data_IF_452968583517
#
_entry.id   IF_452968583517
#
_cell.length_a   1.000
_cell.length_b   1.000
_cell.length_c   1.000
_cell.angle_alpha   90.00
_cell.angle_beta   90.00
_cell.angle_gamma   90.00
#
_symmetry.space_group_name_H-M   'P 1'
#
loop_
_entity.id
_entity.type
_entity.pdbx_description
1 polymer ?
#
# COMPACT_ATOMS: atom_id res chain seq x y z
N UNK A 1 10.63 15.52 -0.86
CA UNK A 1 10.04 14.48 -1.32
C UNK A 1 9.48 13.19 -0.67
N UNK A 2 8.23 13.31 -0.49
CA UNK A 2 7.77 12.44 0.62
C UNK A 2 8.10 11.04 0.52
N UNK A 3 7.91 10.76 -0.61
CA UNK A 3 8.32 9.14 -0.58
C UNK A 3 10.08 8.74 -0.33
N UNK A 4 11.05 9.44 -0.47
CA UNK A 4 12.19 9.84 0.10
C UNK A 4 12.45 9.58 2.06
N UNK A 5 11.21 11.11 2.32
CA UNK A 5 11.17 11.38 3.43
C UNK A 5 11.16 9.77 4.56
N UNK A 6 10.10 9.21 3.68
CA UNK A 6 9.21 7.89 4.56
C UNK A 6 10.37 6.74 4.60
N UNK A 7 10.92 6.89 3.07
CA UNK A 7 12.30 5.45 3.59
C UNK A 7 13.60 6.38 4.54
N UNK A 8 13.73 7.51 4.56
CA UNK A 8 15.16 8.01 5.54
C UNK A 8 14.51 7.35 6.91
N UNK A 9 13.09 8.11 7.46
CA UNK A 9 12.57 7.52 8.46
C UNK A 9 12.12 6.74 8.70
N UNK A 10 12.68 4.89 8.04
CA UNK A 10 12.65 3.98 8.46
C UNK A 10 10.59 3.38 8.03
N UNK A 11 10.06 4.29 7.63
CA UNK A 11 8.95 3.98 7.21
C UNK A 11 8.54 2.95 5.80
N UNK A 12 7.76 2.02 5.68
CA UNK A 12 7.46 1.40 4.87
C UNK A 12 6.90 1.98 3.76
N UNK A 13 7.35 2.25 2.43
CA UNK A 13 6.37 2.67 0.90
C UNK A 13 5.58 1.50 0.67
N UNK A 14 4.34 1.82 -0.03
CA UNK A 14 3.96 1.37 -0.85
C UNK A 14 3.39 1.75 -1.80
N UNK A 15 3.72 1.58 -3.22
CA UNK A 15 3.06 2.40 -4.56
C UNK A 15 1.85 1.92 -5.30
N UNK A 16 1.11 2.35 -5.11
CA UNK A 16 -0.39 2.13 -6.45
C UNK A 16 0.29 3.12 -7.38
N UNK A 17 0.70 2.58 -8.92
CA UNK A 17 0.42 3.40 -9.78
C UNK A 17 0.07 2.67 -10.96
N UNK A 18 -0.49 3.11 -12.09
CA UNK A 18 -0.85 2.42 -13.36
C UNK A 18 0.43 1.92 -14.37
N UNK A 19 0.98 3.07 -13.88
CA UNK A 19 2.42 2.72 -14.55
C UNK A 19 4.24 3.01 -13.79
N UNK A 20 5.35 2.10 -14.07
CA UNK A 20 6.66 2.53 -13.36
C UNK A 20 6.89 3.49 -12.57
N UNK A 21 7.58 3.84 -11.89
CA UNK A 21 8.34 4.75 -11.56
C UNK A 21 9.83 4.54 -11.26
N UNK A 22 10.72 5.42 -11.17
CA UNK A 22 12.12 5.19 -10.32
C UNK A 22 11.98 5.03 -8.90
N UNK A 23 11.18 4.53 -8.48
CA UNK A 23 11.14 4.85 -6.66
C UNK A 23 10.25 3.02 -6.72
N UNK A 24 9.77 2.41 -7.41
CA UNK A 24 9.69 1.10 -7.85
C UNK A 24 10.34 0.27 -6.59
N UNK A 25 11.57 0.51 -7.14
CA UNK A 25 12.68 -0.24 -6.32
C UNK A 25 13.20 -0.29 -5.19
N UNK A 26 12.78 0.82 -4.35
CA UNK A 26 12.78 1.08 -3.02
C UNK A 26 11.58 0.90 -2.53
N UNK A 27 10.45 0.75 -2.95
CA UNK A 27 9.12 0.28 -2.12
C UNK A 27 9.03 -1.25 -2.02
N UNK A 28 8.63 -1.16 -0.32
CA UNK A 28 8.24 -2.58 0.36
C UNK A 28 7.31 -3.45 -0.46
N UNK A 29 6.41 -2.67 -1.54
CA UNK A 29 5.25 -3.52 -2.38
C UNK A 29 4.80 -2.30 -3.48
N UNK A 30 4.85 -2.91 -4.90
CA UNK A 30 4.68 -1.74 -5.58
C UNK A 30 3.33 -2.95 -6.52
N UNK A 31 2.46 -1.97 -6.87
CA UNK A 31 1.08 -2.70 -7.83
C UNK A 31 1.18 -1.76 -8.99
N UNK A 32 1.06 -2.24 -10.11
CA UNK A 32 1.13 -1.66 -12.05
C UNK A 32 -0.68 -1.94 -11.78
N UNK A 33 -1.56 -0.82 -11.30
CA UNK A 33 -2.96 -1.00 -11.58
C UNK A 33 -3.56 0.46 -11.55
N UNK A 34 -4.67 0.93 -12.08
CA UNK A 34 -5.37 1.87 -11.92
C UNK A 34 -6.07 1.81 -10.79
N UNK A 35 -5.69 2.84 -9.66
CA UNK A 35 -6.16 3.27 -8.47
C UNK A 35 -7.48 3.21 -8.09
N UNK A 36 -8.64 3.56 -9.34
CA UNK A 36 -9.80 3.56 -8.56
C UNK A 36 -10.18 1.87 -8.66
N UNK A 37 -9.43 1.14 -9.22
CA UNK A 37 -10.18 -0.28 -8.64
C UNK A 37 -9.33 -0.68 -8.08
N UNK A 38 -8.10 -1.10 -7.82
CA UNK A 38 -7.26 -1.52 -6.36
C UNK A 38 -7.42 -0.63 -5.05
N UNK A 39 -7.13 0.09 -5.30
CA UNK A 39 -7.70 1.06 -3.53
C UNK A 39 -8.77 0.51 -2.97
N UNK A 40 -10.05 -0.06 -3.40
CA UNK A 40 -11.34 -0.54 -2.87
C UNK A 40 -10.73 -1.71 -2.41
N UNK A 41 -10.72 -2.53 -3.42
CA UNK A 41 -9.79 -4.02 -2.80
C UNK A 41 -8.94 -4.25 -1.95
N UNK A 42 -7.95 -3.36 -1.76
CA UNK A 42 -6.98 -3.30 -0.44
C UNK A 42 -7.64 -2.65 0.92
N UNK A 43 -8.76 -2.19 1.00
CA UNK A 43 -9.94 -1.20 1.84
C UNK A 43 -10.53 -2.77 2.19
N UNK A 44 -11.06 -3.51 1.33
CA UNK A 44 -11.89 -4.89 1.63
C UNK A 44 -10.90 -5.99 2.80
N UNK A 45 -9.83 -5.98 1.94
CA UNK A 45 -8.90 -7.10 2.59
C UNK A 45 -8.31 -6.52 3.75
N UNK A 46 -8.01 -5.09 4.31
CA UNK A 46 -7.86 -4.36 5.58
C UNK A 46 -9.08 -4.44 6.62
N UNK A 47 -10.15 -4.55 6.29
CA UNK A 47 -11.41 -4.85 6.69
C UNK A 47 -11.76 -6.22 7.58
N UNK A 48 -10.90 -7.38 6.70
CA UNK A 48 -11.43 -8.95 6.86
C UNK A 48 -10.21 -8.66 7.63
N UNK A 49 -8.98 -8.13 7.61
CA UNK A 49 -7.96 -8.73 8.33
C UNK A 49 -8.37 -8.51 10.12
N UNK A 50 -8.88 -6.93 10.08
CA UNK A 50 -9.30 -6.63 11.08
C UNK A 50 -10.38 -7.18 12.08
N UNK A 51 -11.39 -7.89 11.19
CA UNK A 51 -12.47 -8.39 12.07
C UNK A 51 -12.08 -9.98 12.29
N UNK A 52 -10.91 -10.41 11.97
CA UNK A 52 -10.27 -11.70 11.96
C UNK A 52 -9.34 -11.01 13.55
N UNK A 53 -8.95 -10.07 13.71
CA UNK A 53 -7.89 -9.80 14.41
C UNK A 53 -8.93 -9.57 15.76
N UNK A 54 -10.45 -8.47 15.88
CA UNK A 54 -11.48 -8.51 16.69
C UNK A 54 -12.22 -9.39 17.10
N UNK A 55 -11.96 -10.42 18.40
CA UNK A 55 -12.95 -11.83 18.14
C UNK A 55 -14.07 -10.85 18.79
N UNK A 56 -15.43 -11.23 18.13
CA UNK A 56 -16.49 -10.81 18.66
C UNK A 56 -16.58 -11.06 19.80
N UNK A 57 -16.53 -9.77 20.86
CA UNK A 57 -16.67 -9.63 22.23
C UNK A 57 -18.27 -9.23 22.59
#
# INVERSE_FOLDING_TARGET
DLPLYTLREKGKLIIVNDQPTHLDEKAAVVIHHKTGTILPLIVEEIKKLKSEQEPNV
#
